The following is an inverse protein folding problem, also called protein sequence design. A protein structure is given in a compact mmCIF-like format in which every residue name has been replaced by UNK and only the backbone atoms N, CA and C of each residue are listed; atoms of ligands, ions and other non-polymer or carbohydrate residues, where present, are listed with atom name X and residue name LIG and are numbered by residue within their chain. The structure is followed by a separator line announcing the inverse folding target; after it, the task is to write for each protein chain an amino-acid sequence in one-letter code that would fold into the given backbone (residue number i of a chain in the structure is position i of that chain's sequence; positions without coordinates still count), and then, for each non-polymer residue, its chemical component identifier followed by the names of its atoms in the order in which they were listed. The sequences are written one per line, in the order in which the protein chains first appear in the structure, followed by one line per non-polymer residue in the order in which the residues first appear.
data_IF_289964257373
#
_entry.id   IF_289964257373
#
_cell.length_a   1.000
_cell.length_b   1.000
_cell.length_c   1.000
_cell.angle_alpha   90.00
_cell.angle_beta   90.00
_cell.angle_gamma   90.00
#
_symmetry.space_group_name_H-M   'P 1'
#
loop_
_entity.id
_entity.type
_entity.pdbx_description
1 polymer ?
#
# COMPACT_ATOMS: atom_id res chain seq x y z
N UNK A 1 5.49 7.38 13.27
CA UNK A 1 6.13 7.62 12.33
C UNK A 1 6.34 9.36 12.29
N UNK A 2 4.58 9.84 11.88
CA UNK A 2 4.34 11.74 11.83
C UNK A 2 5.10 11.81 13.46
N UNK A 3 4.75 11.01 14.24
CA UNK A 3 5.26 12.22 15.82
C UNK A 3 6.63 12.24 15.98
N UNK A 4 7.19 10.63 15.55
CA UNK A 4 8.83 10.77 15.09
C UNK A 4 9.61 11.93 14.75
N UNK A 5 9.18 12.09 13.88
CA UNK A 5 9.77 13.51 12.34
C UNK A 5 9.41 15.17 13.44
N UNK A 6 8.59 14.64 14.16
CA UNK A 6 8.07 16.07 14.64
C UNK A 6 8.69 16.23 16.51
N UNK A 7 9.07 15.13 16.78
CA UNK A 7 9.76 15.07 18.18
C UNK A 7 11.34 14.81 17.49
N UNK A 8 11.84 14.81 17.07
CA UNK A 8 13.20 14.23 16.75
C UNK A 8 13.72 15.27 16.03
N UNK A 9 13.06 16.00 14.80
CA UNK A 9 13.52 17.11 14.24
C UNK A 9 12.68 18.36 14.24
N UNK A 10 11.61 18.62 14.99
CA UNK A 10 10.92 19.89 15.54
C UNK A 10 10.24 19.75 13.69
N UNK A 11 9.99 19.28 13.20
CA UNK A 11 9.26 19.64 11.55
C UNK A 11 8.14 18.73 11.53
N UNK A 12 7.51 19.49 10.55
CA UNK A 12 6.08 18.88 9.94
C UNK A 12 6.17 17.50 8.97
N UNK A 13 6.00 16.50 9.13
CA UNK A 13 6.14 15.37 7.83
C UNK A 13 5.94 16.13 6.25
N UNK A 14 7.15 16.16 5.53
CA UNK A 14 6.57 15.90 3.91
C UNK A 14 5.56 15.74 3.33
N UNK A 15 5.71 13.83 3.86
CA UNK A 15 5.07 13.01 3.06
C UNK A 15 3.97 12.47 4.23
N UNK A 16 2.70 12.41 3.64
CA UNK A 16 1.55 12.35 4.47
C UNK A 16 1.59 10.87 4.58
N UNK A 17 1.35 10.09 5.87
CA UNK A 17 1.20 8.50 6.17
C UNK A 17 -0.20 8.40 5.47
N UNK A 18 -0.23 6.81 5.13
CA UNK A 18 -1.82 6.76 5.34
C UNK A 18 -2.72 6.28 6.67
N UNK A 19 -3.60 6.57 6.32
CA UNK A 19 -4.06 6.29 8.24
C UNK A 19 -4.17 5.03 8.05
N UNK A 20 -3.60 4.59 9.29
CA UNK A 20 -3.86 3.11 9.60
C UNK A 20 -4.43 2.84 11.09
N UNK A 21 -5.63 1.87 10.71
CA UNK A 21 -5.75 1.26 11.86
C UNK A 21 -5.10 0.13 12.43
N UNK A 22 -5.12 0.19 13.84
CA UNK A 22 -3.98 -0.85 14.64
C UNK A 22 -5.51 -1.69 14.88
N UNK A 23 -5.67 -2.71 14.33
CA UNK A 23 -6.84 -3.57 14.97
C UNK A 23 -6.52 -4.62 16.19
N UNK A 24 -5.23 -4.35 16.72
CA UNK A 24 -4.74 -4.55 18.13
C UNK A 24 -5.32 -3.47 19.04
N UNK A 25 -5.85 -2.82 19.07
CA UNK A 25 -6.69 -1.42 19.47
C UNK A 25 -8.50 -1.72 19.87
N UNK A 26 -8.50 -1.85 20.87
CA UNK A 26 -9.85 -2.09 20.45
C UNK A 26 -10.83 -1.11 20.13
N UNK A 27 -11.37 0.10 20.08
CA UNK A 27 -11.84 1.04 19.15
C UNK A 27 -11.47 0.82 17.73
N UNK A 28 -10.18 0.92 17.61
CA UNK A 28 -10.20 0.78 16.33
C UNK A 28 -10.33 -0.22 15.34
N UNK A 29 -10.25 -1.92 16.16
CA UNK A 29 -11.00 -2.92 15.84
C UNK A 29 -12.83 -2.77 15.75
N UNK A 30 -13.09 -1.77 16.74
CA UNK A 30 -14.79 -1.71 16.68
C UNK A 30 -15.15 -1.21 15.17
N UNK A 31 -14.50 -0.16 14.69
CA UNK A 31 -14.73 0.95 13.70
C UNK A 31 -13.97 -0.41 12.23
N UNK A 32 -13.49 -1.05 12.22
CA UNK A 32 -12.55 -1.94 10.99
C UNK A 32 -13.42 -2.48 11.32
N UNK A 33 -14.55 -3.41 11.80
CA UNK A 33 -15.22 -4.38 11.47
C UNK A 33 -16.50 -3.98 11.43
N UNK A 34 -16.99 -2.65 12.03
CA UNK A 34 -18.21 -1.80 11.03
C UNK A 34 -18.33 -1.89 9.76
N UNK A 35 -16.98 -1.38 9.61
CA UNK A 35 -16.75 -0.58 7.87
C UNK A 35 -15.62 -1.33 7.00
N UNK A 36 -15.49 -2.57 7.64
CA UNK A 36 -14.75 -3.59 6.75
C UNK A 36 -14.63 -3.71 5.23
N UNK A 37 -15.72 -3.57 4.31
CA UNK A 37 -16.79 -3.37 3.62
C UNK A 37 -15.54 -1.95 3.07
N UNK A 38 -15.30 -1.18 3.62
CA UNK A 38 -14.95 0.14 2.87
C UNK A 38 -13.17 0.04 2.77
N UNK A 39 -12.91 -1.19 3.38
CA UNK A 39 -11.39 -0.43 3.97
C UNK A 39 -10.79 -1.88 3.31
N UNK A 40 -9.35 -1.50 3.27
CA UNK A 40 -8.51 -2.77 3.12
C UNK A 40 -7.83 -3.41 4.45
N UNK A 41 -8.32 -4.59 4.48
CA UNK A 41 -7.21 -4.92 5.83
C UNK A 41 -5.98 -6.51 5.16
N UNK A 42 -5.16 -5.73 6.17
CA UNK A 42 -3.99 -6.74 5.71
C UNK A 42 -3.39 -7.36 6.96
N UNK A 43 -2.30 -8.49 6.92
CA UNK A 43 -1.68 -9.06 8.56
C UNK A 43 -0.34 -7.98 8.39
N UNK A 44 0.15 -7.73 9.35
CA UNK A 44 1.13 -7.12 9.75
C UNK A 44 2.55 -8.04 9.57
N UNK A 45 2.05 -9.30 9.58
CA UNK A 45 3.33 -10.35 9.42
C UNK A 45 3.10 -10.77 7.34
N UNK A 46 4.24 -10.50 6.78
CA UNK A 46 4.29 -11.27 5.59
C UNK A 46 4.56 -10.91 3.90
N UNK A 47 4.52 -11.51 3.27
CA UNK A 47 5.43 -10.80 1.80
C UNK A 47 3.97 -10.45 0.96
N UNK A 48 3.19 -9.32 1.49
CA UNK A 48 2.39 -8.70 0.50
C UNK A 48 1.63 -8.77 0.05
N UNK A 49 0.69 -10.05 0.20
CA UNK A 49 -0.13 -10.35 -0.90
C UNK A 49 -1.28 -11.70 -0.53
N UNK A 50 -0.71 -12.57 0.37
CA UNK A 50 -1.22 -13.50 1.37
C UNK A 50 -1.87 -12.95 2.42
N UNK A 51 -3.24 -13.40 2.79
CA UNK A 51 -3.59 -12.35 4.09
C UNK A 51 -4.20 -11.17 3.86
N UNK A 52 -4.85 -10.63 2.62
CA UNK A 52 -5.50 -9.59 2.62
C UNK A 52 -7.26 -9.81 2.23
N UNK A 53 -7.65 -8.72 2.92
CA UNK A 53 -9.51 -8.48 2.39
C UNK A 53 -9.13 -7.03 1.82
N UNK A 54 -9.52 -6.98 0.57
CA UNK A 54 -10.05 -5.76 -0.15
C UNK A 54 -11.33 -5.54 -0.16
N UNK A 55 -12.15 -4.86 0.84
CA UNK A 55 -13.76 -4.55 1.40
C UNK A 55 -14.69 -4.26 0.01
N UNK A 56 -13.61 -3.04 -0.82
CA UNK A 56 -14.93 -2.76 -2.08
C UNK A 56 -15.40 -4.10 -2.92
N UNK A 57 -14.34 -4.81 -3.24
CA UNK A 57 -14.19 -5.59 -4.18
C UNK A 57 -14.54 -7.15 -3.82
N UNK A 58 -14.80 -7.52 -2.22
CA UNK A 58 -15.00 -8.38 -1.69
C UNK A 58 -16.38 -8.55 -1.80
N UNK A 59 -17.02 -10.03 -1.58
CA UNK A 59 -18.20 -10.80 -1.33
C UNK A 59 -18.78 -10.60 0.31
N UNK A 60 -19.92 -10.50 0.20
CA UNK A 60 -20.41 -10.52 1.75
C UNK A 60 -19.86 -12.01 2.71
N UNK A 61 -19.98 -12.84 2.03
CA UNK A 61 -19.44 -14.08 2.60
C UNK A 61 -17.80 -14.14 3.19
N UNK A 62 -17.19 -13.52 1.77
CA UNK A 62 -15.46 -13.18 2.38
C UNK A 62 -15.37 -12.22 3.04
N UNK A 63 -16.17 -10.86 3.47
CA UNK A 63 -16.22 -9.80 4.21
C UNK A 63 -16.42 -10.72 5.91
N UNK A 64 -17.16 -11.63 6.08
CA UNK A 64 -18.10 -12.15 6.84
C UNK A 64 -16.89 -13.21 7.55
N UNK A 65 -16.38 -13.85 6.48
CA UNK A 65 -15.26 -15.11 6.85
C UNK A 65 -13.69 -14.11 7.49
N UNK A 66 -13.82 -12.97 6.60
CA UNK A 66 -12.58 -12.44 7.32
C UNK A 66 -12.68 -11.75 8.42
N UNK A 67 -13.85 -10.97 8.88
CA UNK A 67 -14.34 -10.54 10.15
C UNK A 67 -13.97 -11.63 11.05
N UNK A 68 -14.49 -12.72 10.42
CA UNK A 68 -14.19 -13.87 11.71
C UNK A 68 -12.41 -14.11 12.55
N UNK A 69 -11.85 -14.21 11.32
CA UNK A 69 -10.29 -14.50 11.44
C UNK A 69 -9.91 -12.88 12.08
N UNK A 70 -10.35 -12.13 11.51
CA UNK A 70 -9.85 -10.54 12.50
C UNK A 70 -10.13 -10.59 13.93
N UNK A 71 -10.83 -11.13 14.22
CA UNK A 71 -11.60 -11.33 15.77
C UNK A 71 -11.00 -12.31 16.51
N UNK A 72 -10.49 -13.38 15.13
CA UNK A 72 -9.91 -14.61 16.39
C UNK A 72 -8.30 -14.00 16.43
N UNK A 73 -7.92 -13.34 15.71
CA UNK A 73 -6.24 -12.68 15.65
C UNK A 73 -6.38 -11.09 15.41
N UNK A 74 -6.63 -10.08 16.48
CA UNK A 74 -6.69 -9.25 15.59
C UNK A 74 -4.97 -8.44 15.98
N UNK A 75 -3.91 -8.82 16.86
CA UNK A 75 -3.01 -8.12 16.46
C UNK A 75 -2.15 -8.44 15.23
N UNK A 76 -2.74 -9.43 14.70
CA UNK A 76 -1.85 -9.76 13.85
C UNK A 76 -2.23 -8.75 12.14
N UNK A 77 -3.40 -7.95 12.55
CA UNK A 77 -3.74 -7.22 11.56
C UNK A 77 -3.80 -5.95 11.03
N UNK A 78 -3.59 -5.01 10.24
CA UNK A 78 -3.75 -3.38 9.84
C UNK A 78 -5.08 -3.41 9.45
N UNK A 79 -5.58 -2.09 9.35
CA UNK A 79 -6.63 -1.79 8.28
C UNK A 79 -6.58 -0.35 7.49
N UNK A 80 -6.08 0.04 6.50
CA UNK A 80 -6.55 1.39 5.51
C UNK A 80 -7.73 1.72 5.10
N UNK A 81 -8.12 2.74 4.52
CA UNK A 81 -9.16 2.94 3.65
C UNK A 81 -8.55 2.97 1.95
N UNK A 82 -9.51 2.10 1.49
CA UNK A 82 -9.43 2.05 0.38
C UNK A 82 -8.85 3.33 -0.58
N UNK A 83 -7.40 3.33 -1.13
CA UNK A 83 -6.72 4.17 -1.92
C UNK A 83 -7.00 3.92 -3.61
N UNK A 84 -7.27 5.30 -4.18
CA UNK A 84 -7.09 5.15 -5.06
C UNK A 84 -5.33 5.61 -5.47
N UNK A 85 -4.86 4.20 -6.16
CA UNK A 85 -3.78 4.52 -6.68
C UNK A 85 -3.58 4.83 -7.96
N UNK A 86 -2.24 5.97 -8.38
CA UNK A 86 -2.24 6.26 -9.32
C UNK A 86 -1.89 5.13 -10.16
N UNK A 87 -2.23 5.65 -11.54
CA UNK A 87 -2.10 4.43 -12.88
C UNK A 87 -0.83 4.90 -13.71
N UNK A 88 0.15 4.06 -14.13
CA UNK A 88 0.71 4.43 -15.54
C UNK A 88 0.31 3.27 -16.78
N UNK A 89 1.05 3.50 -18.09
CA UNK A 89 0.13 3.03 -19.22
C UNK A 89 1.49 1.70 -19.20
N UNK A 90 0.85 0.51 -19.45
CA UNK A 90 1.40 -0.74 -19.76
C UNK A 90 0.91 -1.52 -21.13
N UNK A 91 1.79 -1.71 -21.88
CA UNK A 91 0.98 -1.99 -22.91
C UNK A 91 0.57 -3.71 -22.93
N UNK A 92 -1.00 -4.05 -23.48
CA UNK A 92 -1.62 -5.35 -23.13
C UNK A 92 -1.61 -6.02 -23.88
N UNK A 93 -1.88 -6.97 -24.57
CA UNK A 93 -2.78 -7.73 -25.70
C UNK A 93 -3.57 -7.25 -26.32
N UNK A 94 -4.26 -6.77 -25.63
CA UNK A 94 -5.57 -5.29 -26.16
C UNK A 94 -4.77 -3.88 -26.50
N UNK A 95 -3.60 -3.75 -26.27
CA UNK A 95 -2.56 -2.35 -26.54
C UNK A 95 -2.57 -1.49 -25.18
N UNK A 96 -2.60 0.06 -25.04
CA UNK A 96 -1.78 0.35 -24.09
C UNK A 96 -3.35 0.33 -23.18
N UNK A 97 -3.29 0.15 -22.10
CA UNK A 97 -4.10 0.39 -21.18
C UNK A 97 -3.60 0.95 -19.07
N UNK A 98 -3.52 1.65 -18.50
CA UNK A 98 -3.47 2.13 -17.77
C UNK A 98 -3.63 0.75 -16.66
N UNK A 99 -2.70 0.89 -15.99
CA UNK A 99 -2.12 -0.33 -14.57
C UNK A 99 -2.12 0.45 -13.12
N UNK A 100 -2.47 0.26 -12.45
CA UNK A 100 -1.80 0.72 -11.14
C UNK A 100 -0.31 0.37 -10.35
N UNK A 101 0.65 1.73 -10.26
CA UNK A 101 1.47 1.14 -10.42
C UNK A 101 1.98 2.44 -8.46
N UNK A 102 3.17 0.96 -8.04
CA UNK A 102 3.48 1.74 -6.75
C UNK A 102 5.56 2.09 -6.82
N UNK A 103 5.53 3.23 -6.02
CA UNK A 103 7.02 3.28 -6.28
C UNK A 103 8.02 3.57 -4.86
N UNK A 104 8.97 2.22 -4.79
CA UNK A 104 10.27 2.46 -3.76
C UNK A 104 12.03 2.52 -4.26
N UNK A 105 11.47 3.86 -3.79
CA UNK A 105 12.79 4.85 -3.87
C UNK A 105 13.54 4.25 -2.73
N UNK A 106 15.16 4.55 -2.65
CA UNK A 106 16.17 3.89 -1.68
C UNK A 106 16.95 5.08 -0.92
N UNK A 107 16.57 5.43 0.46
CA UNK A 107 17.25 5.90 0.82
C UNK A 107 18.49 5.54 1.73
N UNK A 108 19.58 6.37 1.43
CA UNK A 108 21.24 5.54 2.49
C UNK A 108 21.81 6.22 3.33
N UNK A 109 21.78 5.80 4.25
CA UNK A 109 22.07 6.74 5.52
C UNK A 109 23.15 6.45 5.86
N UNK A 110 24.93 7.18 5.51
CA UNK A 110 26.30 6.61 6.62
C UNK A 110 26.31 8.36 7.02
N UNK A 111 27.69 8.60 6.75
CA UNK A 111 27.69 9.99 7.17
C UNK A 111 27.31 11.07 6.62
N UNK A 112 26.79 10.82 5.26
CA UNK A 112 25.50 11.77 4.63
C UNK A 112 24.21 10.93 4.98
N UNK A 113 23.13 11.58 5.02
CA UNK A 113 22.14 10.77 4.30
C UNK A 113 21.60 11.20 2.99
N UNK A 114 21.77 10.12 1.83
CA UNK A 114 21.21 10.43 0.45
C UNK A 114 20.15 9.74 -0.39
N UNK A 115 19.41 10.00 -1.39
CA UNK A 115 19.01 9.54 -2.12
C UNK A 115 19.13 9.49 -3.76
N UNK A 116 19.51 8.10 -4.54
CA UNK A 116 19.79 8.00 -6.12
C UNK A 116 18.45 8.36 -6.62
N UNK A 117 18.53 9.62 -7.86
CA UNK A 117 17.72 9.50 -8.60
C UNK A 117 16.97 8.30 -8.95
N UNK A 118 16.25 7.52 -8.54
CA UNK A 118 16.08 5.95 -9.10
C UNK A 118 15.37 5.38 -7.95
N UNK A 119 14.09 4.31 -8.67
CA UNK A 119 13.59 3.56 -7.62
C UNK A 119 12.80 2.48 -8.27
N UNK A 120 12.48 1.65 -7.47
CA UNK A 120 11.92 0.01 -8.07
C UNK A 120 10.10 0.55 -8.05
N UNK A 121 9.88 0.42 -9.26
CA UNK A 121 8.72 1.19 -9.68
C UNK A 121 7.69 -0.52 -10.01
N UNK A 122 6.65 -0.64 -9.29
CA UNK A 122 6.27 -2.43 -9.68
C UNK A 122 4.33 -2.15 -9.78
N UNK A 123 4.31 -2.77 -10.79
CA UNK A 123 2.51 -2.51 -11.10
C UNK A 123 1.96 -3.68 -11.66
N UNK A 124 0.54 -3.20 -11.35
CA UNK A 124 -0.58 -4.41 -11.02
C UNK A 124 -0.77 -4.90 -12.42
N UNK A 125 -0.32 -6.33 -13.03
CA UNK A 125 -0.26 -6.21 -14.53
C UNK A 125 -1.97 -6.71 -14.58
N UNK A 126 -2.66 -6.95 -13.65
CA UNK A 126 -4.26 -7.89 -13.91
C UNK A 126 -4.87 -6.13 -14.13
N UNK A 127 -6.00 -6.53 -15.03
CA UNK A 127 -7.14 -5.53 -14.95
C UNK A 127 -7.53 -5.21 -13.55
N UNK A 128 -7.75 -3.52 -12.97
CA UNK A 128 -8.76 -3.57 -11.26
C UNK A 128 -7.66 -3.88 -10.49
N UNK A 129 -6.41 -4.52 -11.25
CA UNK A 129 -6.05 -5.04 -9.58
C UNK A 129 -5.01 -3.70 -8.76
N UNK A 130 -5.03 -3.61 -7.40
CA UNK A 130 -4.47 -3.67 -7.05
C UNK A 130 -3.06 -4.08 -6.05
N UNK A 131 -2.67 -5.16 -6.27
CA UNK A 131 -1.89 -6.21 -6.15
C UNK A 131 -0.79 -5.38 -6.90
N UNK A 132 0.26 -5.28 -6.92
CA UNK A 132 1.82 -5.38 -7.37
C UNK A 132 2.81 -5.87 -6.82
N UNK A 133 2.42 -6.88 -6.49
CA UNK A 133 3.41 -7.90 -5.62
C UNK A 133 3.80 -9.20 -6.82
N UNK A 134 5.20 -9.14 -7.36
CA UNK A 134 5.62 -10.33 -8.25
C UNK A 134 4.72 -11.91 -8.44
N UNK A 135 5.04 -12.26 -6.94
CA UNK A 135 4.32 -13.30 -6.41
C UNK A 135 2.61 -13.53 -6.80
N UNK A 136 2.22 -12.40 -7.45
CA UNK A 136 0.95 -12.65 -7.56
C UNK A 136 0.68 -11.57 -8.79
N UNK A 137 1.39 -11.79 -9.85
CA UNK A 137 2.03 -11.40 -10.94
C UNK A 137 1.95 -9.93 -11.46
N UNK A 138 2.40 -9.32 -10.11
CA UNK A 138 3.04 -8.09 -10.38
C UNK A 138 3.87 -7.97 -11.09
N UNK A 139 4.16 -7.09 -11.97
CA UNK A 139 5.44 -6.80 -12.58
C UNK A 139 6.56 -5.47 -12.63
N UNK A 140 7.52 -5.20 -13.29
CA UNK A 140 8.16 -4.01 -12.97
C UNK A 140 7.98 -3.18 -14.04
N UNK A 141 8.38 -1.71 -14.02
CA UNK A 141 9.00 -0.93 -14.67
C UNK A 141 10.44 -0.05 -14.28
N UNK A 142 10.82 0.42 -15.19
CA UNK A 142 12.05 1.56 -15.29
C UNK A 142 11.79 3.13 -14.36
N UNK A 143 12.10 3.00 -13.29
CA UNK A 143 11.78 5.34 -13.07
C UNK A 143 13.11 5.82 -13.06
N UNK A 144 12.38 6.65 -14.27
CA UNK A 144 13.08 7.85 -14.78
C UNK A 144 12.72 9.08 -14.32
N UNK A 145 13.87 9.73 -13.23
CA UNK A 145 14.06 10.84 -12.59
C UNK A 145 15.06 11.81 -13.66
N UNK A 146 14.03 12.90 -14.53
CA UNK A 146 14.18 13.91 -14.99
C UNK A 146 15.24 15.06 -14.27
N UNK A 147 16.13 14.92 -15.42
CA UNK A 147 17.14 16.53 -14.61
C UNK A 147 16.31 17.82 -14.78
N UNK A 148 16.66 18.48 -13.57
CA UNK A 148 15.91 19.90 -13.97
C UNK A 148 16.64 20.41 -14.85
N UNK A 149 15.51 21.31 -15.89
CA UNK A 149 16.23 21.77 -17.27
C UNK A 149 16.25 21.30 -18.35
N UNK A 150 15.77 19.99 -18.15
CA UNK A 150 16.05 18.80 -19.55
C UNK A 150 14.55 19.39 -19.90
N UNK A 151 14.66 19.99 -21.12
CA UNK A 151 13.23 20.69 -21.74
C UNK A 151 13.50 22.03 -21.92
#
# INVERSE_FOLDING_TARGET
VPDMIRFYLGEEPIIANVQTFRCDQPDDLGYVLANIADLVVKEVQGSGGYGMLIGPTSTKAEIEAFAEKLRANPGNYIAQPTLSLSSAPVLTDQGLAPRHVDLRPFVVSGATTRMVPSGLSRVALREGSLVVNSSQGGGVKDTWVLEEGAF
#
